data_IF_941760506700
#
_entry.id   IF_941760506700
#
_cell.length_a   1.000
_cell.length_b   1.000
_cell.length_c   1.000
_cell.angle_alpha   90.00
_cell.angle_beta   90.00
_cell.angle_gamma   90.00
#
_symmetry.space_group_name_H-M   'P 1'
#
loop_
_entity.id
_entity.type
_entity.pdbx_description
1 polymer ?
#
# COMPACT_ATOMS: atom_id res chain seq x y z
N UNK A 1 24.87 20.86 -1.23
CA UNK A 1 23.14 21.43 -1.45
C UNK A 1 22.83 22.50 -2.00
N UNK A 2 21.89 22.77 -2.47
CA UNK A 2 21.21 23.67 -3.11
C UNK A 2 20.49 24.67 -2.11
N UNK A 3 21.00 25.96 -1.81
CA UNK A 3 20.02 26.30 -0.85
C UNK A 3 18.48 27.16 -1.73
N UNK A 4 18.00 26.65 -1.08
CA UNK A 4 16.47 26.93 -1.84
C UNK A 4 16.45 29.01 -1.39
N UNK A 5 15.92 29.65 -2.95
CA UNK A 5 15.68 30.86 -2.69
C UNK A 5 14.20 31.01 -1.93
N UNK A 6 14.18 31.95 -1.19
CA UNK A 6 12.98 32.51 -1.32
C UNK A 6 12.09 33.18 -2.27
N UNK A 7 11.27 33.30 -2.17
CA UNK A 7 9.78 33.51 -3.38
C UNK A 7 8.90 34.85 -3.11
N UNK A 8 8.42 35.43 -3.65
CA UNK A 8 7.47 35.97 -3.59
C UNK A 8 5.85 35.77 -3.73
N UNK A 9 4.87 35.72 -2.73
CA UNK A 9 3.78 35.12 -2.65
C UNK A 9 2.55 36.02 -3.52
N UNK A 10 2.20 35.33 -4.88
CA UNK A 10 1.15 35.50 -5.78
C UNK A 10 0.01 36.46 -4.91
N UNK A 11 0.17 36.23 -3.32
CA UNK A 11 -1.34 36.40 -3.14
C UNK A 11 -0.73 37.58 -1.89
N UNK A 12 -0.46 37.53 -0.97
CA UNK A 12 0.13 38.06 0.16
C UNK A 12 1.27 39.43 -0.01
N UNK A 13 2.04 38.90 -1.21
CA UNK A 13 3.38 39.63 -2.01
C UNK A 13 4.09 39.90 -0.66
N UNK A 14 4.03 38.82 0.08
CA UNK A 14 5.21 38.60 1.06
C UNK A 14 6.30 37.43 0.59
N UNK A 15 7.75 37.96 1.24
CA UNK A 15 8.59 36.89 1.21
C UNK A 15 8.55 35.54 1.74
N UNK A 16 8.26 34.13 1.13
CA UNK A 16 8.42 32.92 1.94
C UNK A 16 9.87 31.78 1.24
N UNK A 17 9.79 30.94 2.06
CA UNK A 17 11.22 29.83 1.58
C UNK A 17 9.94 28.78 1.07
N UNK A 18 9.69 28.43 -0.41
CA UNK A 18 9.15 27.18 -0.86
C UNK A 18 9.43 26.19 -0.27
N UNK A 19 8.38 24.73 -0.40
CA UNK A 19 8.98 23.49 0.42
C UNK A 19 10.27 23.01 -0.98
N UNK A 20 10.86 22.47 -0.24
CA UNK A 20 11.61 21.56 -1.15
C UNK A 20 11.43 20.62 -2.22
N UNK A 21 10.29 20.06 -2.02
CA UNK A 21 10.02 19.23 -2.74
C UNK A 21 9.13 19.54 -4.10
N UNK A 22 8.82 21.05 -3.68
CA UNK A 22 7.95 21.46 -4.58
C UNK A 22 8.36 23.23 -5.00
N UNK A 23 9.81 23.20 -4.36
CA UNK A 23 10.35 24.46 -4.64
C UNK A 23 10.00 25.33 -5.94
N UNK A 24 10.31 24.50 -7.29
CA UNK A 24 10.29 24.48 -8.47
C UNK A 24 8.62 25.17 -8.85
N UNK A 25 7.67 24.83 -8.60
CA UNK A 25 5.97 24.83 -8.79
C UNK A 25 5.35 25.80 -7.75
N UNK A 26 5.76 26.03 -6.68
CA UNK A 26 5.35 26.76 -5.34
C UNK A 26 5.46 28.18 -5.48
N UNK A 27 4.22 28.81 -5.75
CA UNK A 27 4.15 30.46 -6.08
C UNK A 27 3.31 30.72 -4.95
N UNK A 28 2.52 29.97 -4.08
CA UNK A 28 1.87 30.96 -3.04
C UNK A 28 2.76 29.85 -1.64
N UNK A 29 2.65 31.24 -0.78
CA UNK A 29 2.83 30.67 0.35
C UNK A 29 2.21 29.91 1.70
N UNK A 30 2.19 29.05 2.50
CA UNK A 30 1.64 28.40 3.30
C UNK A 30 0.43 28.84 4.37
N UNK A 31 0.28 30.14 4.49
CA UNK A 31 -0.71 30.79 4.56
C UNK A 31 -2.39 30.78 4.10
N UNK A 32 -3.14 30.47 4.87
CA UNK A 32 -4.64 29.74 5.07
C UNK A 32 -4.82 30.79 4.15
N UNK A 33 -5.08 31.73 3.79
CA UNK A 33 -5.43 32.85 2.79
C UNK A 33 -4.67 33.06 1.11
N UNK A 34 -3.49 32.71 1.69
CA UNK A 34 -2.65 32.04 0.13
C UNK A 34 -3.37 30.79 -0.53
N UNK A 35 -3.34 29.91 0.64
CA UNK A 35 -3.94 28.61 -0.02
C UNK A 35 -4.82 28.84 -0.52
N UNK A 36 -5.83 29.57 0.20
CA UNK A 36 -7.49 29.61 -0.93
C UNK A 36 -7.03 30.18 -1.99
N UNK A 37 -6.44 31.44 -2.13
CA UNK A 37 -6.10 31.71 -3.46
C UNK A 37 -5.33 30.89 -4.41
N UNK A 38 -4.15 30.14 -4.56
CA UNK A 38 -3.23 29.03 -4.79
C UNK A 38 -4.89 28.41 -5.09
N UNK A 39 -5.55 27.77 -5.00
CA UNK A 39 -6.68 26.90 -5.42
C UNK A 39 -7.67 27.85 -6.18
N UNK A 40 -8.33 28.62 -5.75
CA UNK A 40 -8.89 29.27 -6.67
C UNK A 40 -8.26 29.63 -8.24
N UNK A 41 -6.90 30.30 -8.26
CA UNK A 41 -6.11 30.44 -9.27
C UNK A 41 -6.24 28.86 -10.08
N UNK A 42 -5.91 28.11 -9.50
CA UNK A 42 -5.78 26.68 -9.82
C UNK A 42 -7.14 26.33 -10.91
N UNK A 43 -8.01 26.46 -10.19
CA UNK A 43 -9.34 25.89 -10.28
C UNK A 43 -10.04 27.09 -11.36
N UNK A 44 -9.62 28.08 -11.77
CA UNK A 44 -10.00 28.81 -12.48
C UNK A 44 -9.33 28.86 -14.03
N UNK A 45 -7.98 28.67 -13.94
CA UNK A 45 -6.80 27.75 -14.51
C UNK A 45 -7.21 26.75 -15.75
N UNK A 46 -7.63 25.53 -14.42
CA UNK A 46 -8.49 24.44 -15.05
C UNK A 46 -9.66 24.61 -15.79
N UNK A 47 -10.67 25.38 -15.57
CA UNK A 47 -11.76 25.71 -16.11
C UNK A 47 -11.64 26.39 -17.12
N UNK A 48 -10.84 27.47 -17.42
CA UNK A 48 -10.49 28.17 -18.67
C UNK A 48 -10.18 26.86 -19.67
N UNK A 49 -10.43 25.51 -20.01
CA UNK A 49 -9.81 24.89 -20.77
C UNK A 49 -11.04 24.30 -21.10
N UNK A 50 -11.23 24.69 -22.39
CA UNK A 50 -12.75 24.07 -23.29
C UNK A 50 -13.42 22.81 -22.78
N UNK A 51 -12.34 22.12 -22.59
CA UNK A 51 -12.88 20.50 -22.25
C UNK A 51 -13.22 20.38 -20.57
N UNK A 52 -12.77 21.32 -19.60
CA UNK A 52 -13.56 21.28 -18.53
C UNK A 52 -14.44 22.09 -17.73
N UNK A 53 -15.06 22.89 -19.09
CA UNK A 53 -15.82 24.45 -18.69
C UNK A 53 -17.14 23.98 -18.19
N UNK A 54 -17.55 22.95 -18.57
CA UNK A 54 -18.99 22.05 -18.18
C UNK A 54 -18.55 21.08 -17.01
N UNK A 55 -17.49 20.76 -17.03
CA UNK A 55 -17.12 19.79 -16.09
C UNK A 55 -18.24 19.71 -14.73
N UNK A 56 -18.53 21.04 -14.19
CA UNK A 56 -19.11 20.58 -12.69
C UNK A 56 -20.59 21.48 -12.84
N UNK A 57 -21.03 21.28 -14.55
CA UNK A 57 -22.60 21.48 -15.26
C UNK A 57 -23.07 20.00 -15.87
N UNK A 58 -22.03 19.48 -16.49
CA UNK A 58 -22.31 17.98 -17.20
C UNK A 58 -23.17 17.50 -16.86
N UNK A 59 -24.85 17.27 -17.43
CA UNK A 59 -25.35 16.14 -17.21
C UNK A 59 -24.63 14.66 -16.71
N UNK A 60 -23.81 14.78 -17.48
CA UNK A 60 -23.39 13.21 -17.46
C UNK A 60 -22.53 12.60 -16.61
N UNK A 61 -22.12 13.49 -15.64
CA UNK A 61 -21.15 13.85 -14.23
C UNK A 61 -22.74 13.39 -13.22
N UNK A 62 -23.85 14.30 -13.44
CA UNK A 62 -24.36 14.20 -12.06
C UNK A 62 -25.84 12.39 -12.83
N UNK A 63 -25.52 12.13 -14.12
CA UNK A 63 -25.95 10.76 -14.26
C UNK A 63 -25.25 9.72 -13.49
N UNK A 64 -24.01 9.75 -13.89
CA UNK A 64 -23.08 9.03 -13.29
C UNK A 64 -23.06 9.00 -11.85
N UNK A 65 -22.85 9.69 -11.09
CA UNK A 65 -23.23 9.76 -9.61
C UNK A 65 -24.25 9.82 -9.23
N UNK A 66 -25.61 9.90 -10.17
CA UNK A 66 -26.77 8.64 -9.35
C UNK A 66 -26.47 7.33 -9.76
N UNK A 67 -26.07 7.10 -11.10
CA UNK A 67 -26.02 5.50 -11.61
C UNK A 67 -24.95 4.79 -10.08
N UNK A 68 -24.04 5.47 -9.61
CA UNK A 68 -22.98 4.95 -8.82
C UNK A 68 -23.67 4.79 -7.22
N UNK A 69 -24.93 5.89 -7.38
CA UNK A 69 -25.38 5.66 -5.83
C UNK A 69 -26.85 4.36 -5.66
N UNK A 70 -26.99 4.41 -6.98
CA UNK A 70 -28.11 2.95 -7.23
C UNK A 70 -27.35 1.95 -7.30
N UNK A 71 -25.85 1.97 -7.45
CA UNK A 71 -25.28 0.42 -7.77
C UNK A 71 -24.76 0.56 -6.14
N UNK A 72 -24.33 1.42 -5.13
CA UNK A 72 -23.55 1.59 -3.94
C UNK A 72 -24.86 1.75 -2.72
N UNK A 73 -26.14 1.04 -2.76
CA UNK A 73 -26.37 1.21 -1.63
C UNK A 73 -25.91 1.66 -0.52
N UNK A 74 -25.90 2.11 0.91
CA UNK A 74 -25.13 1.82 1.69
C UNK A 74 -23.84 2.62 1.98
N UNK A 75 -23.24 3.43 0.72
CA UNK A 75 -21.68 3.88 0.80
C UNK A 75 -21.87 4.77 2.60
N UNK A 76 -22.73 5.81 2.31
CA UNK A 76 -22.83 7.04 2.89
C UNK A 76 -22.70 6.58 4.33
N UNK A 77 -23.49 4.61 4.80
CA UNK A 77 -23.69 4.41 6.43
C UNK A 77 -22.52 3.73 6.38
N UNK A 78 -21.57 3.79 5.47
CA UNK A 78 -20.02 3.24 5.96
C UNK A 78 -19.23 4.20 7.12
N UNK A 79 -19.35 3.73 7.76
CA UNK A 79 -18.83 4.13 9.09
C UNK A 79 -17.25 4.72 8.66
N UNK A 80 -16.79 5.98 8.51
CA UNK A 80 -15.53 6.37 8.44
C UNK A 80 -14.59 5.49 9.04
N UNK A 81 -13.55 4.60 8.70
CA UNK A 81 -12.51 3.79 9.39
C UNK A 81 -11.87 4.93 10.33
N UNK A 82 -11.59 4.96 11.23
CA UNK A 82 -11.10 5.65 11.98
C UNK A 82 -9.87 6.24 11.57
N UNK A 83 -9.04 5.37 11.14
CA UNK A 83 -7.28 5.17 11.22
C UNK A 83 -7.38 5.42 9.36
N UNK A 84 -7.03 6.36 9.32
CA UNK A 84 -5.88 6.47 8.47
C UNK A 84 -4.37 5.51 8.70
N UNK A 85 -4.01 4.46 7.41
CA UNK A 85 -2.62 3.69 8.28
C UNK A 85 -1.86 4.58 8.31
N UNK A 86 -1.65 5.45 8.19
CA UNK A 86 -0.73 6.75 8.52
C UNK A 86 -0.59 7.49 9.70
N UNK A 87 -1.69 7.66 10.28
CA UNK A 87 -1.99 7.99 11.99
C UNK A 87 -1.63 7.24 12.91
N UNK A 88 -0.99 5.78 12.86
CA UNK A 88 -0.59 5.15 13.64
C UNK A 88 0.90 5.02 13.93
N UNK A 89 1.61 6.24 12.82
CA UNK A 89 3.14 6.09 12.97
C UNK A 89 3.61 7.24 14.27
N UNK A 90 3.02 6.84 15.43
CA UNK A 90 2.89 7.66 16.76
C UNK A 90 4.38 6.97 16.91
N UNK A 91 5.42 8.69 16.88
CA UNK A 91 6.44 8.60 17.54
C UNK A 91 6.61 7.69 18.60
N UNK A 92 7.36 6.69 18.36
CA UNK A 92 7.30 5.88 19.87
C UNK A 92 8.66 6.59 20.87
N UNK A 93 8.51 6.93 22.02
CA UNK A 93 9.52 7.15 23.07
C UNK A 93 10.75 5.97 23.25
N UNK A 94 12.13 6.65 22.89
CA UNK A 94 13.27 5.74 22.90
C UNK A 94 13.51 5.63 24.68
N UNK A 95 13.04 5.09 25.63
CA UNK A 95 13.39 4.54 26.86
C UNK A 95 14.09 3.36 26.64
N UNK A 96 15.09 3.81 26.59
CA UNK A 96 16.68 2.91 26.88
C UNK A 96 16.30 2.48 28.44
N UNK A 97 15.59 1.41 28.97
CA UNK A 97 16.07 0.78 30.13
C UNK A 97 16.30 -0.83 30.15
N UNK A 98 17.08 -1.39 30.93
CA UNK A 98 17.75 -2.32 31.28
C UNK A 98 17.11 -3.49 31.83
N UNK A 99 16.95 -4.69 31.36
CA UNK A 99 17.10 -5.69 32.50
C UNK A 99 15.49 -6.34 32.54
N UNK A 100 15.17 -7.04 31.75
CA UNK A 100 15.05 -9.05 32.10
C UNK A 100 13.63 -9.15 32.71
N UNK A 101 13.34 -10.72 31.73
CA UNK A 101 12.82 -11.90 32.48
C UNK A 101 11.31 -11.53 32.61
N UNK A 102 10.78 -11.15 32.01
CA UNK A 102 9.19 -11.72 31.79
C UNK A 102 8.75 -11.78 30.23
N UNK A 103 9.06 -12.37 29.18
CA UNK A 103 8.71 -12.58 27.99
C UNK A 103 7.29 -14.11 27.93
N UNK A 104 6.56 -13.91 28.64
CA UNK A 104 5.33 -14.96 27.81
C UNK A 104 4.65 -14.31 26.56
N UNK A 105 5.02 -14.50 25.66
CA UNK A 105 3.48 -15.05 24.65
C UNK A 105 3.08 -14.31 24.00
N UNK A 106 3.20 -13.07 23.56
CA UNK A 106 2.83 -12.19 22.00
C UNK A 106 3.30 -12.64 21.15
N UNK A 107 3.10 -13.20 20.04
CA UNK A 107 3.20 -13.48 18.58
C UNK A 107 3.59 -11.70 18.03
N UNK A 108 4.85 -11.05 18.08
CA UNK A 108 5.10 -10.30 17.80
C UNK A 108 4.52 -10.38 16.16
N UNK A 109 3.89 -9.99 15.60
CA UNK A 109 3.29 -9.63 14.32
C UNK A 109 4.55 -8.71 13.65
N UNK A 110 5.92 -9.40 13.15
CA UNK A 110 6.49 -8.60 12.41
C UNK A 110 5.80 -8.79 10.74
N UNK A 111 6.50 -7.54 10.44
CA UNK A 111 5.61 -7.32 9.28
C UNK A 111 6.12 -8.33 7.65
N UNK A 112 5.76 -8.90 7.25
CA UNK A 112 5.84 -10.16 6.31
C UNK A 112 7.75 -9.96 5.89
N UNK A 113 7.64 -8.48 5.75
CA UNK A 113 8.73 -7.88 4.91
C UNK A 113 10.50 -8.08 5.92
N UNK A 114 9.69 -7.96 7.40
CA UNK A 114 10.79 -7.85 8.33
C UNK A 114 10.83 -9.45 8.63
N UNK A 115 10.26 -10.15 8.41
CA UNK A 115 10.60 -11.97 8.54
C UNK A 115 11.41 -12.52 7.65
N UNK A 116 11.07 -12.25 6.16
CA UNK A 116 11.73 -12.45 5.28
C UNK A 116 12.84 -11.73 5.22
N UNK A 117 13.47 -10.68 5.75
CA UNK A 117 14.67 -9.84 5.55
C UNK A 117 15.36 -10.13 6.86
N UNK A 118 15.12 -10.85 7.69
CA UNK A 118 15.79 -11.52 9.03
C UNK A 118 16.32 -13.05 8.60
N UNK A 119 15.99 -13.75 7.37
CA UNK A 119 16.49 -14.41 7.11
C UNK A 119 17.50 -14.78 6.43
N UNK A 120 18.42 -16.21 6.65
CA UNK A 120 19.03 -16.63 5.92
C UNK A 120 19.01 -16.81 4.70
N UNK A 121 19.22 -16.29 3.05
CA UNK A 121 18.87 -17.16 2.02
C UNK A 121 19.13 -18.49 1.94
N UNK A 122 19.55 -19.17 2.29
CA UNK A 122 19.37 -20.56 2.42
C UNK A 122 17.95 -21.10 2.67
N UNK A 123 17.81 -20.57 3.85
CA UNK A 123 15.69 -20.93 4.09
C UNK A 123 14.80 -20.37 3.31
N UNK A 124 15.34 -19.44 2.54
CA UNK A 124 14.11 -18.91 1.77
C UNK A 124 14.55 -19.90 0.31
N UNK A 125 15.44 -20.25 0.14
CA UNK A 125 15.97 -21.09 -1.50
C UNK A 125 15.42 -22.69 -0.77
N UNK A 126 15.48 -22.93 0.43
CA UNK A 126 14.71 -24.56 0.87
C UNK A 126 13.03 -24.33 0.82
N UNK A 127 12.70 -23.42 1.21
CA UNK A 127 11.32 -23.11 1.23
C UNK A 127 10.53 -23.30 -0.26
N UNK A 128 11.26 -22.17 -1.29
CA UNK A 128 11.19 -22.49 -2.82
C UNK A 128 11.64 -23.36 -3.19
N UNK A 129 12.35 -24.58 -2.87
CA UNK A 129 12.41 -26.09 -3.28
C UNK A 129 11.33 -26.86 -2.83
N UNK A 130 10.63 -26.93 -1.47
CA UNK A 130 9.52 -27.10 -1.68
C UNK A 130 8.37 -27.24 -1.84
N UNK A 131 7.98 -25.72 -2.19
CA UNK A 131 6.53 -25.23 -2.65
C UNK A 131 6.74 -24.47 -3.74
N UNK A 132 7.68 -24.77 -4.64
CA UNK A 132 7.43 -24.18 -5.79
C UNK A 132 7.29 -22.69 -6.56
N UNK A 133 7.10 -22.07 -5.57
CA UNK A 133 6.53 -20.88 -5.78
C UNK A 133 7.87 -19.64 -4.73
N UNK A 134 7.98 -18.95 -6.02
CA UNK A 134 9.12 -17.75 -5.35
C UNK A 134 7.83 -16.48 -4.70
N UNK A 135 6.62 -16.19 -4.47
CA UNK A 135 5.92 -15.43 -4.20
C UNK A 135 6.31 -15.40 -2.89
N UNK A 136 6.18 -14.31 -2.32
CA UNK A 136 6.06 -13.61 -0.71
C UNK A 136 5.83 -13.88 0.25
N UNK A 137 4.03 -13.92 0.09
CA UNK A 137 3.16 -14.88 0.88
C UNK A 137 3.22 -15.89 0.96
N UNK A 138 3.60 -16.88 -0.19
CA UNK A 138 3.44 -18.04 -0.06
C UNK A 138 4.75 -18.75 0.51
N UNK A 139 6.04 -18.02 0.38
CA UNK A 139 7.26 -18.30 1.07
C UNK A 139 7.18 -18.02 2.73
N UNK A 140 6.74 -16.86 3.61
CA UNK A 140 6.23 -16.32 4.38
C UNK A 140 5.35 -17.63 5.45
N UNK A 141 4.10 -17.63 4.84
CA UNK A 141 3.00 -18.68 5.05
C UNK A 141 3.77 -19.74 5.72
N UNK A 142 4.51 -20.82 4.43
CA UNK A 142 5.11 -21.98 4.99
C UNK A 142 6.42 -22.09 5.48
N UNK A 143 7.16 -20.74 5.88
CA UNK A 143 8.02 -20.61 6.92
C UNK A 143 7.54 -20.19 8.41
N UNK A 144 6.38 -19.78 8.72
CA UNK A 144 5.73 -19.37 9.95
C UNK A 144 5.43 -21.15 10.15
N UNK A 145 4.61 -21.87 9.04
CA UNK A 145 4.00 -22.90 9.68
C UNK A 145 4.66 -24.39 10.25
N UNK A 146 6.70 -24.19 9.46
CA UNK A 146 7.75 -24.66 9.67
C UNK A 146 8.12 -24.41 11.04
N UNK A 147 8.22 -23.19 11.04
CA UNK A 147 8.45 -22.76 12.12
C UNK A 147 7.77 -23.08 13.74
N UNK A 148 6.26 -23.27 13.72
CA UNK A 148 5.66 -24.04 14.13
C UNK A 148 5.56 -25.22 14.34
N UNK A 149 5.83 -26.03 13.58
CA UNK A 149 6.43 -27.53 13.63
C UNK A 149 7.46 -27.47 14.57
N UNK A 150 8.55 -26.93 14.20
CA UNK A 150 9.71 -27.03 14.46
C UNK A 150 9.70 -26.47 16.47
N UNK A 151 8.79 -25.93 16.51
CA UNK A 151 8.41 -25.29 18.46
C UNK A 151 8.01 -26.58 18.87
N UNK A 152 6.40 -27.19 17.81
CA UNK A 152 6.09 -28.21 18.33
C UNK A 152 6.90 -29.51 18.72
N UNK A 153 8.04 -29.52 17.70
CA UNK A 153 8.62 -30.79 17.79
C UNK A 153 9.84 -30.80 19.31
N UNK A 154 10.37 -29.79 19.09
CA UNK A 154 11.70 -28.75 20.35
C UNK A 154 11.30 -28.75 21.49
N UNK A 155 9.25 -28.27 21.57
CA UNK A 155 8.77 -28.47 23.05
C UNK A 155 8.03 -28.81 23.33
N UNK A 156 7.67 -29.95 22.54
CA UNK A 156 6.57 -30.89 22.81
C UNK A 156 6.42 -31.10 24.22
N UNK A 157 5.62 -30.76 25.15
CA UNK A 157 5.43 -30.99 26.63
C UNK A 157 4.70 -32.65 26.50
N UNK A 158 5.52 -33.17 26.78
CA UNK A 158 5.17 -34.83 27.66
C UNK A 158 3.98 -34.96 28.07
N UNK A 159 3.11 -34.74 27.45
CA UNK A 159 1.66 -35.99 27.80
C UNK A 159 1.44 -37.24 27.37
N UNK A 160 1.66 -37.71 27.78
CA UNK A 160 1.85 -39.05 28.41
C UNK A 160 0.33 -39.20 28.10
N UNK A 161 -1.18 -39.35 27.38
CA UNK A 161 -1.90 -39.82 27.16
C UNK A 161 -2.24 -40.28 26.05
N UNK A 162 -2.47 -41.63 25.60
CA UNK A 162 -2.61 -42.80 24.38
C UNK A 162 -3.87 -42.06 24.04
N UNK A 163 -4.20 -41.71 22.18
CA UNK A 163 -5.60 -42.10 21.71
C UNK A 163 -5.04 -41.87 20.30
N UNK A 164 -5.27 -43.08 19.76
CA UNK A 164 -5.14 -43.37 18.49
C UNK A 164 -6.11 -42.14 17.53
N UNK A 165 -5.39 -41.83 16.62
CA UNK A 165 -5.87 -40.98 15.37
C UNK A 165 -4.52 -41.40 14.39
N UNK A 166 -5.05 -42.02 13.54
CA UNK A 166 -4.17 -42.22 12.14
C UNK A 166 -3.56 -40.86 11.10
N UNK A 167 -2.12 -40.70 11.01
CA UNK A 167 -1.56 -39.88 10.16
C UNK A 167 -2.68 -39.77 9.16
N UNK A 168 -3.29 -38.87 8.44
CA UNK A 168 -3.58 -38.22 7.68
C UNK A 168 -2.38 -37.74 6.36
N UNK A 169 -1.92 -38.64 5.62
CA UNK A 169 -1.20 -38.66 4.78
C UNK A 169 -1.82 -37.49 3.79
N UNK A 170 -1.80 -35.86 3.49
CA UNK A 170 -2.67 -35.55 2.92
C UNK A 170 -2.09 -35.43 1.46
N UNK A 171 -2.39 -36.30 0.75
CA UNK A 171 -2.17 -36.10 -0.71
C UNK A 171 -2.10 -35.00 -1.36
N UNK A 172 -0.70 -34.60 -1.91
CA UNK A 172 -0.72 -33.74 -3.06
C UNK A 172 -0.77 -34.23 -4.21
N UNK A 173 -2.06 -33.92 -4.75
CA UNK A 173 -2.54 -33.73 -6.01
C UNK A 173 -2.34 -32.45 -6.72
N UNK A 174 -1.22 -32.01 -7.27
CA UNK A 174 -1.08 -31.15 -8.54
C UNK A 174 -1.44 -31.56 -9.69
N UNK A 175 -2.58 -30.37 -9.74
CA UNK A 175 -3.41 -30.66 -11.47
C UNK A 175 -3.35 -29.31 -11.86
N UNK A 176 -1.80 -29.60 -12.65
CA UNK A 176 -1.63 -28.43 -13.91
C UNK A 176 -2.63 -28.57 -14.69
N UNK A 177 -3.28 -27.31 -15.31
CA UNK A 177 -3.96 -27.20 -16.54
C UNK A 177 -3.41 -26.46 -17.70
N UNK A 178 -2.34 -27.08 -18.53
CA UNK A 178 -2.19 -26.55 -20.04
C UNK A 178 -3.22 -26.11 -20.26
N UNK A 179 -2.89 -24.60 -20.81
CA UNK A 179 -3.71 -24.35 -22.15
C UNK A 179 -3.33 -23.24 -22.09
N UNK A 180 -2.56 -23.14 -22.98
CA UNK A 180 -2.10 -21.61 -23.61
C UNK A 180 -2.58 -20.91 -24.59
N UNK A 181 -3.22 -19.96 -24.61
CA UNK A 181 -3.87 -19.22 -24.73
C UNK A 181 -2.97 -17.93 -24.74
N UNK A 182 -2.23 -17.36 -25.63
CA UNK A 182 -1.43 -16.03 -26.11
C UNK A 182 -2.60 -14.73 -25.70
N UNK A 183 -3.10 -13.96 -25.16
CA UNK A 183 -4.05 -13.07 -25.25
C UNK A 183 -2.68 -11.75 -25.28
N UNK A 184 -2.36 -11.42 -27.12
CA UNK A 184 -2.35 -10.42 -27.68
C UNK A 184 -2.81 -9.10 -27.04
N UNK A 185 -2.04 -8.92 -26.08
CA UNK A 185 -2.91 -7.06 -25.63
C UNK A 185 -2.72 -5.79 -27.16
N UNK A 186 -3.82 -6.18 -27.78
CA UNK A 186 -3.76 -4.94 -28.87
C UNK A 186 -3.47 -3.57 -28.77
N UNK A 187 -2.51 -2.99 -29.25
CA UNK A 187 -1.84 -1.75 -28.99
C UNK A 187 -2.38 -0.50 -29.76
N UNK A 188 -2.94 0.45 -29.72
CA UNK A 188 -3.75 1.36 -30.64
C UNK A 188 -2.48 2.19 -31.21
N UNK A 189 -2.36 2.08 -32.79
CA UNK A 189 -1.48 2.81 -33.31
C UNK A 189 -0.95 3.66 -32.86
N UNK A 190 0.02 4.39 -32.90
CA UNK A 190 0.27 5.56 -32.47
C UNK A 190 0.04 6.40 -33.90
N UNK A 191 -0.05 7.88 -33.96
CA UNK A 191 -0.33 8.97 -34.64
C UNK A 191 0.60 9.48 -35.73
N UNK A 192 0.32 9.08 -37.21
CA UNK A 192 1.08 9.81 -38.29
C UNK A 192 1.52 11.35 -38.24
N UNK A 193 2.21 11.51 -37.45
CA UNK A 193 3.04 12.82 -38.31
C UNK A 193 3.12 13.01 -39.62
N UNK A 194 2.42 14.21 -40.16
CA UNK A 194 2.62 14.83 -41.55
C UNK A 194 3.35 15.39 -41.72
N UNK A 195 4.68 14.97 -42.31
CA UNK A 195 5.91 16.14 -43.33
C UNK A 195 5.11 16.90 -43.77
N UNK A 196 5.57 18.12 -44.03
CA UNK A 196 5.26 18.83 -45.22
C UNK A 196 4.11 19.98 -45.07
#
# INVERSE_FOLDING_TARGET
MRKIKKKKCRHCRLLFTPDHRNWEKQNYCQKTPCRKASKKASQKKWLSKPENEDYFRSPDNVERVQKWRENTPEYWKRTKRSIALQDLLTAQPIENKENNSQIYAQPQTHALQDLLMAQSPVIIGLIYNLIGSALQDDIANTLLRMQQFGQEILFSKTQNQGGSHDCKKSNFKTTSPKDTQQLQLDRSPAGQAKVY
#
